data_IF_751088418428
#
_entry.id   IF_751088418428
#
_cell.length_a   1.000
_cell.length_b   1.000
_cell.length_c   1.000
_cell.angle_alpha   90.00
_cell.angle_beta   90.00
_cell.angle_gamma   90.00
#
_symmetry.space_group_name_H-M   'P 1'
#
loop_
_entity.id
_entity.type
_entity.pdbx_description
1 polymer ?
#
# COMPACT_ATOMS: atom_id res chain seq x y z
N UNK A 1 -12.87 -6.26 0.92
CA UNK A 1 -11.34 -6.71 0.77
C UNK A 1 -10.14 -7.86 0.98
N UNK A 2 -11.27 -8.87 1.79
CA UNK A 2 -10.60 -10.18 1.64
C UNK A 2 -10.43 -10.84 0.01
N UNK A 3 -9.15 -11.90 0.28
CA UNK A 3 -8.65 -12.32 -1.24
C UNK A 3 -7.54 -11.89 -1.69
N UNK A 4 -7.51 -12.28 -3.44
CA UNK A 4 -6.29 -12.36 -3.90
C UNK A 4 -5.93 -10.55 -4.60
N UNK A 5 -4.96 -9.73 -4.67
CA UNK A 5 -4.93 -8.37 -5.15
C UNK A 5 -3.60 -8.87 -5.53
N UNK A 6 -3.16 -7.10 -6.75
CA UNK A 6 -1.84 -7.34 -6.88
C UNK A 6 -1.75 -6.03 -7.22
N UNK A 7 -0.82 -5.51 -6.58
CA UNK A 7 -0.25 -3.80 -6.51
C UNK A 7 -0.03 -3.39 -8.30
N UNK A 8 -1.00 -2.23 -8.60
CA UNK A 8 -0.66 -1.58 -9.41
C UNK A 8 0.17 -0.32 -9.61
N UNK A 9 -0.25 0.72 -8.69
CA UNK A 9 0.88 1.66 -8.68
C UNK A 9 1.33 1.74 -6.77
N UNK A 10 2.00 2.62 -6.67
CA UNK A 10 2.25 3.31 -5.52
C UNK A 10 2.82 4.61 -5.27
N UNK A 11 2.32 5.08 -4.71
CA UNK A 11 3.11 7.00 -4.03
C UNK A 11 3.03 7.02 -3.26
N UNK A 12 4.53 7.87 -3.18
CA UNK A 12 5.22 8.46 -1.55
C UNK A 12 5.11 9.66 -1.25
N UNK A 13 5.14 10.62 -0.05
CA UNK A 13 5.91 11.77 -0.64
C UNK A 13 7.25 11.63 -0.58
N UNK A 14 7.79 10.95 0.52
CA UNK A 14 9.47 9.96 0.38
C UNK A 14 9.32 8.95 -0.73
N UNK A 15 9.64 9.25 -1.92
CA UNK A 15 9.67 8.43 -3.19
C UNK A 15 11.07 7.56 -3.34
N UNK A 16 12.00 7.67 -2.11
CA UNK A 16 13.16 6.69 -2.24
C UNK A 16 12.43 5.88 -1.12
N UNK A 17 11.37 5.84 -0.51
CA UNK A 17 10.94 4.38 -0.08
C UNK A 17 9.97 3.43 -0.98
N UNK A 18 9.28 3.99 -2.46
CA UNK A 18 8.61 3.33 -2.64
C UNK A 18 9.16 2.84 -4.29
N UNK A 19 10.37 3.91 -4.94
CA UNK A 19 11.20 2.85 -5.63
C UNK A 19 11.77 1.96 -5.84
N UNK A 20 12.18 1.55 -7.07
CA UNK A 20 12.76 -0.33 -6.53
C UNK A 20 13.92 -0.08 -6.35
N UNK A 21 13.66 -1.48 -5.13
CA UNK A 21 14.39 -1.72 -4.10
C UNK A 21 14.18 -1.25 -2.58
N UNK A 22 13.48 -0.03 -2.79
CA UNK A 22 13.00 0.64 -1.49
C UNK A 22 12.12 -0.17 -0.54
N UNK A 23 12.50 0.02 1.01
CA UNK A 23 11.90 -0.91 1.84
C UNK A 23 10.11 -1.30 1.95
N UNK A 24 9.22 0.07 1.22
CA UNK A 24 8.30 -0.25 1.31
C UNK A 24 7.36 -0.24 -0.03
N UNK A 25 8.83 -0.45 -0.76
CA UNK A 25 8.07 -0.71 -2.32
C UNK A 25 7.42 -2.43 -2.55
N UNK A 26 6.14 -2.73 -1.72
CA UNK A 26 5.37 -4.59 -1.56
C UNK A 26 4.73 -4.61 -2.90
N UNK A 27 4.87 -5.53 -3.10
CA UNK A 27 3.76 -6.58 -4.30
C UNK A 27 3.03 -7.45 -3.83
N UNK A 28 1.86 -6.67 -3.05
CA UNK A 28 0.86 -7.56 -2.92
C UNK A 28 0.40 -8.63 -3.72
N UNK A 29 0.18 -9.81 -2.85
CA UNK A 29 -0.36 -11.79 -3.07
C UNK A 29 -1.80 -11.45 -2.40
N UNK A 30 -2.35 -11.06 -0.95
CA UNK A 30 -3.27 -11.12 -0.62
C UNK A 30 -3.79 -10.66 0.80
N UNK A 31 -4.94 -10.21 0.57
CA UNK A 31 -5.51 -9.79 1.89
C UNK A 31 -6.24 -10.83 2.47
N UNK A 32 -5.91 -10.84 3.70
CA UNK A 32 -6.97 -11.83 4.68
C UNK A 32 -7.27 -11.51 5.78
N UNK A 33 -8.93 -11.53 5.98
CA UNK A 33 -9.75 -10.93 7.24
C UNK A 33 -9.42 -12.15 7.96
N UNK A 34 -9.49 -11.66 9.21
CA UNK A 34 -9.87 -12.24 10.32
C UNK A 34 -10.60 -11.91 11.44
N UNK A 35 -11.41 -12.40 12.37
CA UNK A 35 -12.43 -11.71 13.48
C UNK A 35 -12.72 -10.64 13.08
N UNK A 36 -13.80 -10.64 11.75
CA UNK A 36 -14.51 -9.58 11.44
C UNK A 36 -13.74 -8.42 10.75
N UNK A 37 -12.60 -8.70 9.69
CA UNK A 37 -11.96 -8.30 9.96
C UNK A 37 -11.07 -7.03 10.38
N UNK A 38 -11.19 -7.39 11.84
CA UNK A 38 -10.10 -6.71 13.15
C UNK A 38 -9.05 -6.84 13.00
N UNK A 39 -8.37 -7.83 12.41
CA UNK A 39 -7.09 -8.31 11.97
C UNK A 39 -7.06 -8.92 10.43
N UNK A 40 -6.21 -8.05 9.71
CA UNK A 40 -5.79 -7.85 8.30
C UNK A 40 -4.09 -8.52 8.08
N UNK A 41 -4.21 -10.03 7.81
CA UNK A 41 -3.16 -10.51 7.16
C UNK A 41 -3.32 -9.54 5.54
N UNK A 42 -1.39 -9.27 5.66
CA UNK A 42 -1.54 -8.19 4.28
C UNK A 42 -0.24 -9.30 3.85
N UNK A 43 0.00 -10.06 2.63
CA UNK A 43 0.96 -11.04 2.47
C UNK A 43 1.08 -10.54 0.71
N UNK A 44 2.83 -10.13 1.05
CA UNK A 44 3.26 -9.53 -0.17
C UNK A 44 4.72 -10.23 -0.08
N UNK A 45 5.46 -9.64 -1.72
CA UNK A 45 6.54 -9.67 -1.65
C UNK A 45 7.47 -8.18 -1.30
N UNK A 46 8.76 -8.42 -1.05
CA UNK A 46 9.11 -6.87 -0.98
C UNK A 46 10.73 -7.46 -1.78
N UNK A 47 11.50 -6.61 -2.99
CA UNK A 47 12.70 -6.97 -3.51
C UNK A 47 14.04 -6.00 -2.94
N UNK A 48 14.81 -6.80 -2.32
CA UNK A 48 16.01 -6.30 -1.44
C UNK A 48 17.18 -7.14 -2.27
N UNK A 49 18.02 -6.46 -2.51
CA UNK A 49 18.91 -6.86 -3.27
C UNK A 49 18.98 -7.36 -4.13
N UNK A 50 18.02 -7.31 -5.33
CA UNK A 50 17.68 -8.62 -6.25
C UNK A 50 16.82 -9.69 -6.18
N UNK A 51 16.79 -9.95 -4.83
CA UNK A 51 16.04 -10.55 -4.28
C UNK A 51 14.97 -10.71 -3.75
N UNK A 52 13.81 -11.84 -4.22
CA UNK A 52 12.51 -11.39 -3.51
C UNK A 52 11.99 -12.11 -2.73
N UNK A 53 11.53 -11.61 -1.64
CA UNK A 53 11.00 -12.18 -0.17
C UNK A 53 9.74 -12.01 -0.13
N UNK A 54 9.25 -13.34 0.87
CA UNK A 54 7.85 -13.69 0.68
C UNK A 54 7.41 -13.28 2.14
N UNK A 55 6.91 -12.21 2.63
CA UNK A 55 6.55 -11.47 3.84
C UNK A 55 5.00 -11.40 4.27
N UNK A 56 4.53 -11.63 5.58
CA UNK A 56 3.14 -11.45 5.44
C UNK A 56 3.38 -10.82 7.22
N UNK A 57 2.28 -9.41 7.22
CA UNK A 57 1.95 -8.60 8.15
C UNK A 57 0.74 -8.87 8.42
N UNK A 58 0.67 -8.81 9.78
CA UNK A 58 -0.80 -8.87 10.44
C UNK A 58 -1.36 -7.13 11.32
N UNK A 59 -1.81 -6.52 10.32
CA UNK A 59 -2.47 -5.12 10.89
C UNK A 59 -3.69 -5.38 11.86
N UNK A 60 -3.70 -4.86 12.77
CA UNK A 60 -4.61 -4.90 14.04
C UNK A 60 -5.75 -3.80 13.84
N UNK A 61 -7.08 -3.85 13.33
CA UNK A 61 -7.61 -2.45 13.42
C UNK A 61 -8.22 -1.77 14.57
N UNK A 62 -7.93 -0.52 15.07
CA UNK A 62 -7.96 0.41 16.41
C UNK A 62 -9.27 1.34 16.11
N UNK A 63 -9.51 1.77 17.19
CA UNK A 63 -11.17 2.21 17.25
C UNK A 63 -11.20 3.45 16.42
N UNK A 64 -10.18 4.04 15.74
CA UNK A 64 -10.44 5.21 14.66
C UNK A 64 -10.54 4.20 13.01
N UNK A 65 -10.13 2.95 13.19
CA UNK A 65 -10.82 2.00 11.99
C UNK A 65 -9.96 1.55 11.46
N UNK A 66 -8.76 2.34 11.48
CA UNK A 66 -7.38 1.91 10.68
C UNK A 66 -6.30 0.87 11.19
N UNK A 67 -5.79 -0.07 10.60
CA UNK A 67 -4.39 -0.58 10.88
C UNK A 67 -3.41 -0.17 11.57
N UNK A 68 -2.80 -1.12 12.47
CA UNK A 68 -1.20 -0.76 13.26
C UNK A 68 -0.87 -2.24 12.52
N UNK A 69 0.85 -1.78 12.37
CA UNK A 69 1.46 -2.89 12.06
C UNK A 69 2.97 -2.43 12.17
N UNK A 70 3.66 -3.14 12.56
CA UNK A 70 5.43 -3.20 12.86
C UNK A 70 5.52 -3.90 10.77
N UNK A 71 6.56 -3.08 10.26
CA UNK A 71 7.51 -3.17 9.10
C UNK A 71 8.06 -2.22 8.73
N UNK A 72 9.12 -2.59 8.70
CA UNK A 72 10.10 -0.98 8.33
C UNK A 72 9.75 0.27 9.29
N UNK A 73 9.63 0.08 10.31
CA UNK A 73 8.78 1.09 11.51
C UNK A 73 7.15 0.79 11.60
N UNK A 74 6.49 2.05 12.11
CA UNK A 74 5.52 1.66 12.56
C UNK A 74 4.26 2.16 11.47
N UNK A 75 3.36 1.53 11.24
CA UNK A 75 2.29 1.48 10.10
C UNK A 75 1.08 2.44 10.75
N UNK A 76 0.52 3.32 9.91
CA UNK A 76 -0.77 3.52 10.09
C UNK A 76 -1.45 2.96 8.98
N UNK A 77 -2.35 2.12 8.46
CA UNK A 77 -2.85 1.92 7.06
C UNK A 77 -4.49 1.85 6.86
N UNK A 78 -5.04 2.08 6.29
CA UNK A 78 -6.73 1.26 6.00
C UNK A 78 -6.67 1.33 4.23
N UNK A 79 -7.99 1.18 3.63
CA UNK A 79 -8.90 1.23 2.41
C UNK A 79 -9.28 2.87 2.90
N UNK A 80 -8.87 3.34 1.81
CA UNK A 80 -9.54 5.43 1.54
C UNK A 80 -10.58 5.24 0.08
N UNK A 81 -10.56 4.08 -0.69
CA UNK A 81 -11.50 3.61 -1.57
C UNK A 81 -11.41 2.06 -1.67
N UNK A 82 -12.50 1.67 -1.79
CA UNK A 82 -12.45 0.21 -1.76
C UNK A 82 -13.70 -0.27 -2.74
N UNK A 83 -13.77 -0.32 -3.87
CA UNK A 83 -14.37 -1.82 -4.85
C UNK A 83 -13.92 -3.40 -5.04
N UNK A 84 -14.35 -4.24 -5.54
CA UNK A 84 -14.41 -5.50 -6.07
C UNK A 84 -13.21 -5.63 -6.80
N UNK A 85 -12.89 -4.90 -7.72
CA UNK A 85 -11.61 -4.94 -8.50
C UNK A 85 -10.73 -4.20 -8.12
N UNK A 86 -11.00 -2.86 -7.44
CA UNK A 86 -9.38 -1.59 -7.14
C UNK A 86 -10.17 -0.82 -6.11
N UNK A 87 -8.74 -1.11 -5.67
CA UNK A 87 -8.79 -0.41 -3.68
C UNK A 87 -7.66 0.80 -3.34
N UNK A 88 -7.64 1.21 -2.76
CA UNK A 88 -6.82 2.32 -2.41
C UNK A 88 -6.70 2.22 -1.08
N UNK A 89 -5.34 1.87 -0.72
CA UNK A 89 -4.74 1.66 0.51
C UNK A 89 -4.21 3.32 0.87
N UNK A 90 -4.01 4.19 2.22
CA UNK A 90 -3.17 4.96 2.52
C UNK A 90 -2.81 4.55 4.03
N UNK A 91 -1.39 4.66 3.45
CA UNK A 91 -0.25 4.59 4.65
C UNK A 91 0.04 5.72 5.19
N UNK A 92 0.56 5.70 6.56
CA UNK A 92 1.59 6.46 7.07
C UNK A 92 2.88 6.04 7.81
N UNK A 93 3.77 5.19 7.06
CA UNK A 93 4.88 5.06 8.03
C UNK A 93 5.74 5.82 8.82
N UNK A 94 5.88 5.33 10.11
CA UNK A 94 7.19 6.00 10.68
C UNK A 94 8.35 5.14 11.18
N UNK A 95 9.51 5.38 10.10
CA UNK A 95 10.27 4.65 10.48
C UNK A 95 11.39 4.81 11.69
N UNK A 96 12.04 3.17 12.16
CA UNK A 96 13.11 3.92 13.23
C UNK A 96 14.12 4.81 13.30
N UNK A 97 14.52 5.55 12.69
CA UNK A 97 14.84 6.84 12.61
C UNK A 97 13.66 8.31 13.28
N UNK A 98 12.89 8.06 13.13
CA UNK A 98 11.45 8.81 13.31
C UNK A 98 11.14 9.39 11.94
N UNK A 99 11.91 9.21 10.51
CA UNK A 99 11.50 9.96 9.78
C UNK A 99 10.00 9.72 9.28
N UNK A 100 8.98 10.00 8.75
CA UNK A 100 7.60 10.26 8.32
C UNK A 100 7.33 9.81 6.66
N UNK A 101 6.88 9.09 6.58
CA UNK A 101 6.13 8.71 5.08
C UNK A 101 5.05 8.58 4.84
N UNK A 102 4.33 9.20 4.03
CA UNK A 102 2.87 9.20 3.74
C UNK A 102 2.98 8.74 1.87
N UNK A 103 2.16 7.49 2.38
CA UNK A 103 1.69 6.95 0.72
C UNK A 103 0.49 6.16 0.77
N UNK A 104 0.47 5.89 -0.68
CA UNK A 104 -0.80 5.45 -0.83
C UNK A 104 -0.50 3.41 -1.63
N UNK A 105 -1.13 2.80 -1.40
CA UNK A 105 -1.31 1.96 -2.06
C UNK A 105 -2.15 1.80 -3.43
N UNK A 106 -2.15 1.28 -4.49
CA UNK A 106 -3.39 0.82 -5.60
C UNK A 106 -3.18 -0.71 -5.55
N UNK A 107 -4.44 -1.19 -5.12
CA UNK A 107 -4.44 -2.78 -5.83
C UNK A 107 -5.41 -3.17 -6.87
N UNK A 108 -5.55 -3.74 -7.43
CA UNK A 108 -6.82 -4.38 -8.47
C UNK A 108 -6.26 -5.61 -8.88
N UNK A 109 -6.87 -6.05 -9.74
CA UNK A 109 -7.07 -7.53 -9.82
C UNK A 109 -5.73 -7.78 -11.21
N UNK A 110 -5.14 -7.16 -11.71
CA UNK A 110 -3.96 -7.23 -12.26
C UNK A 110 -4.11 -6.40 -13.82
N UNK A 111 -5.39 -6.10 -14.28
CA UNK A 111 -5.16 -5.01 -14.81
C UNK A 111 -4.80 -3.42 -15.19
N UNK A 112 -4.42 -3.21 -15.71
CA UNK A 112 -4.01 -1.41 -16.19
C UNK A 112 -5.13 -0.86 -15.71
N UNK A 113 -4.46 0.57 -14.87
CA UNK A 113 -5.21 1.49 -14.53
C UNK A 113 -5.91 1.76 -15.50
N UNK A 114 -7.67 2.33 -15.44
CA UNK A 114 -8.39 3.66 -16.45
C UNK A 114 -7.61 4.92 -16.16
N UNK A 115 -8.17 5.56 -17.03
CA UNK A 115 -8.27 7.12 -16.70
C UNK A 115 -8.94 7.53 -15.22
N UNK A 116 -10.30 6.86 -15.45
CA UNK A 116 -11.01 7.47 -14.01
C UNK A 116 -10.11 6.98 -12.64
N UNK A 117 -9.96 5.99 -12.72
CA UNK A 117 -8.77 5.34 -11.87
C UNK A 117 -7.67 6.24 -11.37
N UNK A 118 -6.88 6.52 -12.51
CA UNK A 118 -5.62 7.75 -12.68
C UNK A 118 -6.60 9.04 -11.35
N UNK A 119 -7.17 9.65 -11.82
CA UNK A 119 -7.87 10.75 -11.34
C UNK A 119 -8.43 10.27 -10.18
N UNK A 120 -8.36 9.29 -9.58
CA UNK A 120 -8.87 8.89 -8.10
C UNK A 120 -7.79 8.82 -7.24
N UNK A 121 -6.56 8.65 -7.72
CA UNK A 121 -5.14 8.28 -7.60
C UNK A 121 -4.83 9.55 -7.45
N UNK A 122 -4.76 10.28 -8.28
CA UNK A 122 -4.03 11.64 -7.83
C UNK A 122 -5.37 12.60 -7.01
N UNK A 123 -6.56 12.06 -6.51
CA UNK A 123 -7.31 12.64 -5.38
C UNK A 123 -6.97 12.56 -4.45
N UNK A 124 -6.42 10.90 -4.02
CA UNK A 124 -6.27 10.61 -2.93
C UNK A 124 -4.51 11.00 -2.73
N UNK A 125 -3.67 10.90 -3.80
CA UNK A 125 -2.61 11.47 -3.59
C UNK A 125 -2.09 13.19 -2.92
N UNK A 126 -3.13 14.02 -3.66
CA UNK A 126 -3.62 15.10 -3.07
C UNK A 126 -3.68 15.32 -1.78
N UNK A 127 -4.67 14.48 -1.07
CA UNK A 127 -5.15 14.43 0.23
C UNK A 127 -4.17 14.21 1.49
N UNK A 128 -2.80 13.06 0.86
CA UNK A 128 -2.07 12.69 1.51
C UNK A 128 -1.07 13.19 1.37
N UNK A 129 -1.06 14.51 0.60
CA UNK A 129 0.06 15.50 0.19
C UNK A 129 1.24 15.12 -0.23
N UNK A 130 1.38 13.79 -1.08
CA UNK A 130 2.07 13.14 -1.93
C UNK A 130 2.11 13.86 -3.54
N UNK A 131 3.24 14.12 -4.42
CA UNK A 131 3.13 14.95 -5.43
C UNK A 131 3.02 13.95 -6.39
N UNK A 132 2.26 14.22 -7.21
CA UNK A 132 1.85 13.24 -8.58
C UNK A 132 2.70 12.76 -9.54
N UNK A 133 3.88 13.36 -9.67
CA UNK A 133 5.22 13.08 -10.47
C UNK A 133 5.61 11.64 -9.45
N UNK A 134 5.06 11.10 -7.97
CA UNK A 134 5.89 10.69 -6.90
C UNK A 134 4.53 9.07 -7.75
N UNK A 135 3.70 9.14 -8.51
CA UNK A 135 2.88 8.06 -8.47
C UNK A 135 3.89 7.23 -9.50
N UNK A 136 3.66 5.82 -9.14
CA UNK A 136 4.75 5.05 -10.08
C UNK A 136 3.48 3.63 -10.26
N UNK A 137 3.70 3.33 -11.43
CA UNK A 137 3.10 2.04 -11.94
C UNK A 137 4.23 0.85 -11.46
N UNK A 138 3.25 -0.05 -11.10
CA UNK A 138 4.36 -1.21 -10.40
C UNK A 138 4.22 -1.98 -11.16
N UNK A 139 2.45 -2.73 -11.53
CA UNK A 139 2.10 -3.72 -12.85
C UNK A 139 3.45 -3.19 -14.34
N UNK A 140 4.04 -4.14 -14.72
CA UNK A 140 4.79 -3.50 -15.88
C UNK A 140 4.05 -3.18 -17.06
N UNK A 141 3.75 -2.90 -18.17
CA UNK A 141 3.57 -2.42 -19.03
C UNK A 141 4.27 -3.29 -20.01
#
# INVERSE_FOLDING_TARGET
IDGKWVTIAIAADNVNKVKEGGPLRIYLRELTCTDACNRLGVTFYIKANGQCTKTTIIGNRQEDGKYRAQFEGDNTFGPVYATPEFTIFANHNVDRTGQTTNMIYVYGKGQPLTPEQYEKIEEFAKVQNIPKENIQDVLAT
#
